data_IF_209500427366
#
_entry.id   IF_209500427366
#
_cell.length_a   1.000
_cell.length_b   1.000
_cell.length_c   1.000
_cell.angle_alpha   90.00
_cell.angle_beta   90.00
_cell.angle_gamma   90.00
#
_symmetry.space_group_name_H-M   'P 1'
#
loop_
_entity.id
_entity.type
_entity.pdbx_description
1 polymer ?
#
# COMPACT_ATOMS: atom_id res chain seq x y z
N UNK A 1 -3.07 -2.03 8.24
CA UNK A 1 -2.32 -3.13 8.98
C UNK A 1 -3.15 -4.59 8.16
N UNK A 2 -4.24 -4.49 8.13
CA UNK A 2 -5.02 -5.76 7.76
C UNK A 2 -4.39 -6.35 6.54
N UNK A 3 -3.62 -5.42 5.41
CA UNK A 3 -3.28 -6.17 4.38
C UNK A 3 -1.31 -6.47 5.06
N UNK A 4 -1.35 -5.54 5.88
CA UNK A 4 0.35 -5.80 6.15
C UNK A 4 0.23 -7.57 6.57
N UNK A 5 -0.09 -7.81 7.57
CA UNK A 5 -0.70 -8.78 8.01
C UNK A 5 -0.45 -10.45 7.03
N UNK A 6 -1.70 -10.36 6.10
CA UNK A 6 -1.55 -10.84 4.63
C UNK A 6 -0.38 -10.88 4.15
N UNK A 7 0.20 -10.10 3.76
CA UNK A 7 1.84 -10.25 3.40
C UNK A 7 3.01 -10.27 4.04
N UNK A 8 2.98 -10.31 5.16
CA UNK A 8 4.08 -11.00 5.98
C UNK A 8 5.05 -11.80 5.66
N UNK A 9 4.46 -13.14 5.20
CA UNK A 9 4.93 -14.57 4.72
C UNK A 9 4.95 -14.17 3.44
N UNK A 10 4.46 -13.61 2.56
CA UNK A 10 4.29 -13.40 1.33
C UNK A 10 5.44 -12.72 0.59
N UNK A 11 5.15 -11.55 0.98
CA UNK A 11 6.16 -10.20 0.72
C UNK A 11 6.38 -9.72 1.79
N UNK A 12 7.90 -9.64 2.05
CA UNK A 12 8.04 -9.17 3.49
C UNK A 12 8.56 -7.32 3.11
N UNK A 13 9.04 -6.93 2.02
CA UNK A 13 9.54 -5.79 1.63
C UNK A 13 7.73 -5.35 1.35
N UNK A 14 6.77 -5.21 1.28
CA UNK A 14 5.40 -4.58 0.87
C UNK A 14 4.82 -4.62 2.47
N UNK A 15 5.25 -5.82 3.17
CA UNK A 15 4.71 -5.67 4.75
C UNK A 15 5.75 -4.75 5.06
N UNK A 16 6.69 -4.52 5.20
CA UNK A 16 7.86 -3.14 5.85
C UNK A 16 7.28 -2.02 5.18
N UNK A 17 6.77 -1.65 4.37
CA UNK A 17 6.51 -0.53 3.84
C UNK A 17 4.98 0.10 4.39
N UNK A 18 4.32 -0.86 4.26
CA UNK A 18 3.02 -0.49 4.95
C UNK A 18 3.00 -0.68 6.25
N UNK A 19 4.29 -1.03 7.09
CA UNK A 19 4.32 -0.37 8.36
C UNK A 19 5.39 0.87 8.73
N UNK A 20 6.19 1.16 7.55
CA UNK A 20 6.81 2.01 7.51
C UNK A 20 5.46 3.34 7.49
N UNK A 21 4.54 3.35 6.91
CA UNK A 21 3.75 4.18 5.96
C UNK A 21 2.47 4.29 7.71
N UNK A 22 2.38 3.16 8.28
CA UNK A 22 1.62 3.66 9.25
C UNK A 22 2.30 4.14 10.72
N UNK A 23 4.01 4.02 10.45
CA UNK A 23 4.08 4.53 11.80
C UNK A 23 4.18 6.38 11.43
N UNK A 24 4.64 6.56 9.97
CA UNK A 24 4.59 8.01 9.74
C UNK A 24 3.47 8.75 10.15
N UNK A 25 2.17 7.71 9.70
CA UNK A 25 1.17 8.65 9.66
C UNK A 25 0.59 8.33 11.44
N UNK A 26 1.48 7.61 12.40
CA UNK A 26 0.64 7.52 13.54
C UNK A 26 1.45 8.54 14.59
N UNK A 27 2.87 9.09 13.81
CA UNK A 27 3.57 10.35 14.99
C UNK A 27 2.72 11.60 13.93
N UNK A 28 2.78 11.75 12.45
CA UNK A 28 1.73 12.88 12.07
C UNK A 28 0.98 13.19 12.63
N UNK A 29 -0.23 12.39 13.04
CA UNK A 29 -1.13 12.69 13.87
C UNK A 29 -1.12 12.75 15.27
N UNK A 30 -0.10 12.86 15.97
CA UNK A 30 0.13 13.06 17.14
C UNK A 30 -0.90 11.89 18.40
N UNK A 31 -0.84 10.45 18.40
CA UNK A 31 -1.84 9.78 19.02
C UNK A 31 -1.77 9.84 20.26
N UNK A 32 -3.15 9.77 20.23
CA UNK A 32 -3.64 10.25 22.04
C UNK A 32 -3.11 9.36 22.74
N UNK A 33 -3.60 9.16 24.14
CA UNK A 33 -2.61 8.40 24.90
C UNK A 33 -3.10 6.81 24.62
N UNK A 34 -4.17 6.09 23.80
CA UNK A 34 -4.21 5.20 23.72
C UNK A 34 -3.82 4.04 22.66
N UNK A 35 -3.67 4.97 21.52
CA UNK A 35 -2.93 4.75 20.05
C UNK A 35 -1.50 4.52 20.24
N UNK A 36 -0.75 5.00 21.57
CA UNK A 36 0.78 5.36 21.32
C UNK A 36 1.58 3.67 21.84
N UNK A 37 0.77 2.88 22.24
CA UNK A 37 1.43 1.47 23.07
C UNK A 37 1.77 0.62 20.95
N UNK A 38 0.77 1.06 20.46
CA UNK A 38 0.00 0.18 19.19
C UNK A 38 1.46 0.78 18.22
N UNK A 39 1.67 2.21 18.12
CA UNK A 39 2.90 2.79 17.54
C UNK A 39 3.92 2.38 17.51
N UNK A 40 4.26 2.38 19.41
CA UNK A 40 5.83 1.72 19.97
C UNK A 40 5.88 0.31 19.02
N UNK A 41 4.47 -0.59 19.00
CA UNK A 41 4.95 -1.89 18.52
C UNK A 41 5.17 -2.18 17.08
N UNK A 42 5.02 -0.63 16.52
CA UNK A 42 4.76 -1.23 15.13
C UNK A 42 6.27 -0.25 15.21
N UNK A 43 6.74 0.16 15.27
CA UNK A 43 8.57 1.13 15.24
C UNK A 43 9.27 -0.05 15.70
N UNK A 44 9.18 -0.90 17.32
CA UNK A 44 9.83 -2.07 17.15
C UNK A 44 9.64 -3.19 16.32
N UNK A 45 8.66 -3.36 15.78
CA UNK A 45 8.98 -4.05 14.16
C UNK A 45 9.78 -3.45 12.81
N UNK A 46 9.34 -2.45 12.69
CA UNK A 46 10.46 -1.92 12.27
C UNK A 46 12.13 -2.21 12.34
N UNK A 47 12.19 -1.90 13.33
CA UNK A 47 13.40 -1.04 14.24
C UNK A 47 14.20 -2.90 13.95
N UNK A 48 13.66 -3.96 14.50
CA UNK A 48 13.78 -5.46 14.30
C UNK A 48 13.82 -6.34 12.68
N UNK A 49 13.69 -5.35 11.86
CA UNK A 49 13.51 -5.51 10.38
C UNK A 49 15.29 -5.80 9.73
N UNK A 50 15.59 -6.91 9.28
CA UNK A 50 16.98 -6.72 9.13
C UNK A 50 16.56 -6.50 7.17
N UNK A 51 15.77 -6.46 6.84
CA UNK A 51 15.14 -6.09 5.41
C UNK A 51 16.11 -5.23 4.98
N UNK A 52 16.51 -3.85 5.15
CA UNK A 52 17.15 -3.04 4.76
C UNK A 52 18.86 -3.28 4.78
N UNK A 53 19.09 -4.21 5.35
CA UNK A 53 20.51 -5.03 4.66
C UNK A 53 20.60 -5.93 3.88
N UNK A 54 19.53 -6.12 3.16
CA UNK A 54 19.15 -7.52 2.37
C UNK A 54 18.48 -7.49 1.20
N UNK A 55 17.95 -6.22 0.79
CA UNK A 55 17.19 -5.42 -0.45
C UNK A 55 17.07 -4.38 -0.29
N UNK A 56 17.61 -3.87 -1.73
CA UNK A 56 17.75 -2.25 -2.39
C UNK A 56 16.59 -1.97 -2.34
N UNK A 57 15.24 -2.37 -2.03
CA UNK A 57 13.76 -2.28 -2.38
C UNK A 57 13.44 -1.66 -0.81
N UNK A 58 14.24 -1.85 0.17
CA UNK A 58 14.12 -1.23 1.69
C UNK A 58 15.16 0.16 1.96
N UNK A 59 16.40 -0.43 1.25
CA UNK A 59 17.67 0.44 1.57
C UNK A 59 17.62 1.92 0.61
N UNK A 60 16.71 1.98 -0.35
CA UNK A 60 16.72 2.86 -1.44
C UNK A 60 15.53 3.45 -1.47
N UNK A 61 15.28 4.37 -1.05
CA UNK A 61 13.96 4.81 -1.11
C UNK A 61 13.12 5.20 -3.42
N UNK A 62 14.18 5.89 -3.69
CA UNK A 62 14.14 5.28 -5.46
C UNK A 62 13.54 3.74 -5.81
N UNK A 63 14.55 2.61 -5.01
CA UNK A 63 13.86 1.45 -5.41
C UNK A 63 12.47 1.01 -4.94
N UNK A 64 12.30 1.35 -3.15
CA UNK A 64 11.00 1.19 -3.05
C UNK A 64 10.35 1.56 -3.26
N UNK A 65 9.96 2.88 -3.64
CA UNK A 65 9.16 3.52 -4.52
C UNK A 65 8.62 2.93 -5.92
N UNK A 66 9.51 2.54 -6.74
CA UNK A 66 9.42 1.55 -7.91
C UNK A 66 8.74 0.11 -7.80
N UNK A 67 9.61 -0.42 -6.17
CA UNK A 67 8.40 -1.25 -5.96
C UNK A 67 7.10 -1.20 -5.82
N UNK A 68 6.98 -0.14 -4.45
CA UNK A 68 5.83 -0.35 -4.28
C UNK A 68 4.65 0.04 -5.62
N UNK A 69 4.98 0.94 -6.96
CA UNK A 69 4.48 0.83 -7.96
C UNK A 69 3.87 0.07 -8.81
N UNK A 70 5.17 -0.77 -8.71
CA UNK A 70 5.08 -2.23 -9.97
C UNK A 70 4.05 -2.63 -8.63
N UNK A 71 4.16 -2.72 -7.64
CA UNK A 71 3.20 -3.69 -7.17
C UNK A 71 1.76 -3.79 -7.11
N UNK A 72 1.60 -1.75 -6.94
CA UNK A 72 0.31 -1.81 -6.75
C UNK A 72 -0.55 -1.49 -8.76
N UNK A 73 0.51 -1.79 -9.60
CA UNK A 73 0.02 -1.59 -10.45
C UNK A 73 0.12 -2.85 -11.52
N UNK A 74 0.67 -4.10 -10.50
CA UNK A 74 0.68 -5.03 -11.04
C UNK A 74 -1.37 -5.66 -10.80
N UNK A 75 -1.47 -5.41 -9.11
CA UNK A 75 -2.60 -5.86 -8.71
C UNK A 75 -3.86 -4.77 -9.12
N UNK A 76 -3.54 -3.52 -10.19
CA UNK A 76 -4.59 -2.84 -10.81
C UNK A 76 -4.61 -3.34 -12.21
N UNK A 77 -3.69 -3.99 -13.03
CA UNK A 77 -3.82 -4.65 -13.94
C UNK A 77 -4.52 -6.32 -14.51
N UNK A 78 -4.60 -7.01 -12.85
CA UNK A 78 -5.06 -8.28 -12.43
C UNK A 78 -6.91 -8.03 -12.84
N UNK A 79 -7.16 -7.07 -12.12
CA UNK A 79 -8.28 -6.33 -11.12
C UNK A 79 -8.80 -5.78 -12.95
N UNK A 80 -8.43 -5.06 -13.54
CA UNK A 80 -9.00 -4.38 -14.77
C UNK A 80 -8.90 -5.42 -15.68
N UNK A 81 -8.12 -6.77 -15.88
CA UNK A 81 -8.35 -7.84 -16.85
C UNK A 81 -9.45 -8.40 -16.46
N UNK A 82 -9.68 -8.63 -14.70
CA UNK A 82 -11.26 -9.30 -14.83
C UNK A 82 -12.67 -8.55 -15.04
N UNK A 83 -11.89 -7.17 -15.19
CA UNK A 83 -13.10 -6.11 -15.48
C UNK A 83 -13.65 -5.89 -16.69
N UNK A 84 -12.49 -6.08 -17.66
CA UNK A 84 -12.62 -6.19 -19.49
C UNK A 84 -12.94 -7.40 -20.07
N UNK A 85 -12.99 -8.62 -18.86
CA UNK A 85 -13.69 -9.44 -19.38
C UNK A 85 -14.83 -9.76 -18.62
N UNK A 86 -15.80 -8.90 -18.16
CA UNK A 86 -17.30 -8.96 -17.70
C UNK A 86 -17.30 -10.07 -16.90
N UNK A 87 -15.98 -10.45 -15.80
CA UNK A 87 -15.89 -10.97 -15.00
C UNK A 87 -15.77 -10.43 -13.43
N UNK A 88 -16.17 -9.09 -13.63
CA UNK A 88 -15.99 -8.05 -12.48
C UNK A 88 -16.57 -9.04 -11.38
N UNK A 89 -16.37 -9.20 -10.04
CA UNK A 89 -17.16 -9.58 -8.93
C UNK A 89 -16.73 -8.54 -7.67
N UNK A 90 -17.41 -9.02 -6.38
CA UNK A 90 -16.67 -8.26 -5.04
C UNK A 90 -15.33 -8.72 -4.90
N UNK A 91 -14.57 -9.78 -5.22
CA UNK A 91 -12.89 -10.24 -4.82
C UNK A 91 -12.01 -9.08 -5.91
N UNK A 92 -12.83 -8.32 -7.78
CA UNK A 92 -12.78 -7.47 -8.47
C UNK A 92 -11.96 -5.90 -7.58
N UNK A 93 -13.27 -5.45 -6.64
CA UNK A 93 -13.44 -4.25 -6.31
C UNK A 93 -12.50 -4.27 -5.27
N UNK A 94 -12.63 -5.24 -4.28
CA UNK A 94 -11.59 -5.37 -3.52
C UNK A 94 -9.84 -5.32 -3.94
N UNK A 95 -9.58 -5.82 -5.27
CA UNK A 95 -8.24 -5.44 -6.17
C UNK A 95 -8.02 -4.15 -6.24
N UNK A 96 -9.13 -3.34 -7.06
CA UNK A 96 -8.71 -1.75 -7.41
C UNK A 96 -9.05 -1.30 -6.46
N UNK A 97 -9.70 -1.31 -5.01
CA UNK A 97 -9.05 -0.97 -3.58
C UNK A 97 -8.07 -0.69 -2.56
N UNK A 98 -7.49 -2.29 -2.81
CA UNK A 98 -6.42 -2.75 -2.99
C UNK A 98 -4.94 -1.86 -3.10
N UNK A 99 -5.23 -2.10 -4.83
CA UNK A 99 -4.39 -1.19 -5.33
C UNK A 99 -3.76 0.33 -5.38
N UNK A 100 -5.34 0.98 -4.83
CA UNK A 100 -5.66 2.37 -4.51
C UNK A 100 -4.53 2.66 -2.86
N UNK A 101 -5.00 1.83 -2.18
CA UNK A 101 -4.73 1.65 -0.78
C UNK A 101 -3.03 1.49 -0.89
N UNK A 102 -2.18 0.94 -1.52
CA UNK A 102 -0.50 0.58 -2.10
C UNK A 102 0.12 1.98 -2.92
N UNK A 103 -1.02 2.42 -3.99
CA UNK A 103 -0.30 4.03 -4.65
C UNK A 103 0.00 4.75 -3.58
N UNK A 104 -1.15 4.87 -2.38
CA UNK A 104 -1.00 5.79 -1.24
C UNK A 104 0.29 5.73 -0.31
N UNK A 105 0.97 4.68 -0.35
CA UNK A 105 2.06 4.46 0.34
C UNK A 105 3.06 5.05 -0.07
N UNK A 106 3.17 5.41 -1.76
CA UNK A 106 3.85 6.50 -2.41
C UNK A 106 3.76 7.57 -1.76
N UNK A 107 3.22 8.02 -0.94
CA UNK A 107 3.29 9.20 -0.19
C UNK A 107 4.33 9.17 1.45
N UNK A 108 5.25 8.35 1.23
CA UNK A 108 6.28 8.03 2.42
C UNK A 108 7.08 8.74 1.42
N UNK A 109 7.35 8.83 0.04
CA UNK A 109 8.31 9.51 -0.45
C UNK A 109 8.20 10.54 -0.79
N UNK A 110 9.18 11.75 -0.74
CA UNK A 110 9.10 12.88 -1.83
C UNK A 110 9.10 12.85 -2.84
N UNK A 111 8.46 12.36 -3.78
CA UNK A 111 8.37 11.99 -5.14
C UNK A 111 8.29 13.21 -6.28
N UNK A 112 8.97 13.89 -7.20
CA UNK A 112 8.16 14.34 -8.09
C UNK A 112 6.72 14.36 -8.66
N UNK A 113 6.42 13.40 -9.00
CA UNK A 113 5.08 12.83 -9.57
C UNK A 113 3.77 12.75 -8.88
N UNK A 114 4.00 13.40 -7.76
CA UNK A 114 2.46 13.03 -6.60
C UNK A 114 1.65 14.00 -7.36
N UNK A 115 0.98 14.09 -7.94
CA UNK A 115 -0.20 15.02 -8.92
C UNK A 115 -0.72 13.48 -9.66
N UNK A 116 -0.05 12.80 -10.49
CA UNK A 116 0.18 12.12 -11.11
C UNK A 116 -0.58 10.45 -10.43
N UNK A 117 0.08 10.21 -9.26
CA UNK A 117 0.00 9.12 -7.93
C UNK A 117 -1.89 9.70 -7.72
N UNK A 118 -2.07 10.81 -7.26
CA UNK A 118 -2.84 11.32 -6.76
C UNK A 118 -4.09 11.22 -8.07
N UNK A 119 -4.25 11.42 -9.19
CA UNK A 119 -4.64 11.01 -10.27
C UNK A 119 -4.71 9.57 -10.70
N UNK A 120 -3.81 8.10 -10.47
CA UNK A 120 -4.20 6.84 -10.22
C UNK A 120 -4.64 7.15 -9.08
N UNK A 121 -4.38 7.26 -7.95
CA UNK A 121 -5.21 6.65 -6.61
C UNK A 121 -6.87 7.29 -7.00
N UNK A 122 -7.28 8.24 -7.20
CA UNK A 122 -8.69 8.80 -7.32
C UNK A 122 -9.26 7.37 -8.78
N UNK A 123 -9.13 7.03 -9.23
CA UNK A 123 -9.05 6.66 -10.54
C UNK A 123 -9.40 5.19 -10.57
N UNK A 124 -8.71 4.26 -9.28
CA UNK A 124 -8.46 3.08 -8.82
C UNK A 124 -9.98 3.00 -7.72
N UNK A 125 -10.12 3.94 -7.14
CA UNK A 125 -11.23 4.27 -5.99
C UNK A 125 -12.51 4.26 -6.79
N UNK A 126 -12.49 5.25 -7.37
CA UNK A 126 -13.91 4.92 -8.44
C UNK A 126 -13.80 4.11 -8.91
N UNK A 127 -13.30 2.82 -9.64
CA UNK A 127 -13.35 2.11 -10.71
C UNK A 127 -13.93 1.06 -9.22
N UNK A 128 -13.10 0.98 -8.16
CA UNK A 128 -13.78 -0.16 -7.37
C UNK A 128 -14.81 0.40 -6.74
N UNK A 129 -14.97 1.70 -6.52
CA UNK A 129 -16.89 1.93 -6.09
C UNK A 129 -18.10 1.67 -6.84
N UNK A 130 -17.72 1.67 -8.23
CA UNK A 130 -18.27 1.48 -9.40
C UNK A 130 -18.59 0.22 -9.69
N UNK A 131 -17.81 -0.54 -9.43
CA UNK A 131 -17.96 -2.05 -9.56
C UNK A 131 -18.72 -2.81 -8.20
N UNK A 132 -18.58 -2.25 -7.32
CA UNK A 132 -19.37 -2.74 -5.74
C UNK A 132 -20.58 -2.08 -6.35
N UNK A 133 -20.87 -1.08 -6.50
CA UNK A 133 -22.52 -0.61 -6.82
C UNK A 133 -23.01 -1.17 -7.77
N UNK A 134 -22.72 -1.79 -8.93
CA UNK A 134 -22.83 -2.74 -10.01
C UNK A 134 -23.03 -4.38 -10.08
N UNK A 135 -22.66 -4.77 -8.73
CA UNK A 135 -22.31 -6.29 -8.24
C UNK A 135 -23.72 -6.39 -7.54
#
# INVERSE_FOLDING_TARGET
IQRAIELKKKDPIMCYWCLYFTAKQGVAAKGGKETRPFLFAVLELLEKSTLASISDAVASDDAGSAYIESFALKLFNMADNEDRKSRATKSTAKKFLAAANFLELLSVFEVPDQTENEAKIRYFKWKAADIAKSI
#
